data_IF_281096902089
#
_entry.id   IF_281096902089
#
_cell.length_a   1.000
_cell.length_b   1.000
_cell.length_c   1.000
_cell.angle_alpha   90.00
_cell.angle_beta   90.00
_cell.angle_gamma   90.00
#
_symmetry.space_group_name_H-M   'P 1'
#
loop_
_entity.id
_entity.type
_entity.pdbx_description
1 polymer ?
#
# COMPACT_ATOMS: atom_id res chain seq x y z
N UNK A 1 -26.18 10.57 56.94
CA UNK A 1 -25.71 11.13 55.56
C UNK A 1 -25.56 10.17 54.68
N UNK A 2 -26.34 10.27 53.69
CA UNK A 2 -26.64 9.63 52.24
C UNK A 2 -25.13 9.18 52.01
N UNK A 3 -24.21 8.31 51.66
CA UNK A 3 -23.33 7.87 50.30
C UNK A 3 -24.02 8.01 49.14
N UNK A 4 -23.64 8.87 48.59
CA UNK A 4 -23.97 9.44 47.13
C UNK A 4 -23.09 8.16 46.67
N UNK A 5 -24.13 7.23 46.00
CA UNK A 5 -23.21 6.44 45.07
C UNK A 5 -22.79 7.46 43.73
N UNK A 6 -21.27 7.22 44.22
CA UNK A 6 -20.65 7.93 42.38
C UNK A 6 -21.09 6.60 41.12
N UNK A 7 -21.36 7.24 40.54
CA UNK A 7 -22.13 6.49 39.27
C UNK A 7 -20.81 6.44 38.59
N UNK A 8 -19.94 6.37 38.90
CA UNK A 8 -18.91 6.05 37.91
C UNK A 8 -18.55 4.56 37.12
N UNK A 9 -19.55 4.94 35.84
CA UNK A 9 -20.01 3.96 35.04
C UNK A 9 -19.19 4.84 34.21
N UNK A 10 -17.61 5.42 34.44
CA UNK A 10 -17.21 5.55 33.28
C UNK A 10 -17.02 4.33 32.00
N UNK A 11 -17.57 4.47 31.40
CA UNK A 11 -17.95 3.91 30.20
C UNK A 11 -16.45 4.12 29.81
N UNK A 12 -15.29 2.94 29.99
CA UNK A 12 -14.17 3.45 29.30
C UNK A 12 -13.84 2.45 28.41
N UNK A 13 -13.13 3.52 27.10
CA UNK A 13 -13.84 2.87 25.75
C UNK A 13 -12.75 1.69 25.45
N UNK A 14 -11.96 1.43 26.23
CA UNK A 14 -11.39 -0.16 26.28
C UNK A 14 -11.80 -1.22 27.15
N UNK A 15 -13.35 -1.00 27.97
CA UNK A 15 -13.87 -1.90 28.66
C UNK A 15 -13.63 -3.58 27.60
N UNK A 16 -13.35 -3.35 26.98
CA UNK A 16 -13.86 -4.93 25.99
C UNK A 16 -12.02 -5.29 25.59
N UNK A 17 -11.03 -4.12 25.35
CA UNK A 17 -9.97 -4.58 25.41
C UNK A 17 -9.15 -5.21 26.83
N UNK A 18 -9.99 -4.29 27.76
CA UNK A 18 -9.36 -4.95 28.96
C UNK A 18 -9.25 -6.13 29.54
N UNK A 19 -11.03 -6.22 29.30
CA UNK A 19 -11.20 -7.62 29.83
C UNK A 19 -10.58 -8.64 28.56
N UNK A 20 -10.21 -8.76 27.43
CA UNK A 20 -9.06 -9.77 26.65
C UNK A 20 -8.22 -9.56 27.18
N UNK A 21 -7.64 -8.79 27.47
CA UNK A 21 -5.64 -8.80 27.90
C UNK A 21 -6.70 -9.66 29.26
N UNK A 22 -7.04 -9.33 30.41
CA UNK A 22 -7.50 -10.10 31.36
C UNK A 22 -7.48 -11.75 31.16
N UNK A 23 -8.41 -11.72 30.09
CA UNK A 23 -8.97 -13.10 29.33
C UNK A 23 -7.78 -14.08 29.05
N UNK A 24 -6.87 -13.62 28.22
CA UNK A 24 -5.28 -14.32 27.93
C UNK A 24 -4.51 -14.40 29.39
N UNK A 25 -4.40 -13.27 29.98
CA UNK A 25 -3.41 -13.51 31.06
C UNK A 25 -4.09 -14.55 32.13
N UNK A 26 -5.31 -14.72 32.31
CA UNK A 26 -5.90 -16.01 33.23
C UNK A 26 -6.06 -17.30 32.97
N UNK A 27 -6.18 -17.37 31.48
CA UNK A 27 -5.45 -18.43 30.72
C UNK A 27 -4.00 -18.93 30.27
N UNK A 28 -3.17 -18.11 30.48
CA UNK A 28 -1.69 -18.23 30.54
C UNK A 28 -1.63 -18.42 31.74
N UNK A 29 -1.90 -18.49 33.11
CA UNK A 29 -2.02 -18.45 34.48
C UNK A 29 -2.76 -19.85 34.74
N UNK A 30 -3.57 -20.49 33.84
CA UNK A 30 -4.35 -21.59 34.52
C UNK A 30 -3.14 -23.34 34.40
N UNK A 31 -3.01 -24.01 35.39
CA UNK A 31 -2.91 -25.42 35.26
C UNK A 31 -2.47 -25.90 34.23
N UNK A 32 -3.85 -26.25 33.74
CA UNK A 32 -3.73 -26.92 32.50
C UNK A 32 -3.25 -26.69 31.16
N UNK A 33 -3.54 -25.59 30.69
CA UNK A 33 -2.31 -24.64 29.97
C UNK A 33 -1.12 -24.63 30.24
N UNK A 34 -0.39 -24.69 31.46
CA UNK A 34 1.24 -24.82 31.52
C UNK A 34 1.54 -26.16 31.66
N UNK A 35 0.78 -27.43 30.71
CA UNK A 35 0.81 -28.77 29.66
C UNK A 35 0.87 -28.82 28.83
N UNK A 36 0.23 -27.50 27.90
CA UNK A 36 0.73 -27.45 26.55
C UNK A 36 1.41 -26.58 26.62
N UNK A 37 2.20 -27.68 24.80
CA UNK A 37 3.34 -27.29 24.23
C UNK A 37 3.28 -25.72 23.93
N UNK A 38 4.79 -25.46 23.40
CA UNK A 38 4.81 -23.91 23.08
C UNK A 38 3.95 -23.29 21.80
N UNK A 39 3.85 -24.76 20.79
CA UNK A 39 3.56 -24.34 19.32
C UNK A 39 1.79 -24.06 20.17
N UNK A 40 0.90 -24.54 21.00
CA UNK A 40 -0.30 -23.91 21.27
C UNK A 40 -0.70 -23.02 21.85
N UNK A 41 0.26 -22.98 22.96
CA UNK A 41 0.39 -21.76 23.74
C UNK A 41 0.46 -20.18 22.81
N UNK A 42 1.71 -20.48 21.80
CA UNK A 42 1.73 -19.44 20.54
C UNK A 42 0.69 -18.90 20.00
N UNK A 43 -0.20 -20.49 19.30
CA UNK A 43 -1.29 -20.08 18.31
C UNK A 43 -2.50 -19.58 19.38
N UNK A 44 -2.58 -19.70 20.40
CA UNK A 44 -3.70 -19.08 21.04
C UNK A 44 -3.01 -17.61 21.72
N UNK A 45 -1.85 -16.82 21.86
CA UNK A 45 -1.38 -15.96 22.31
C UNK A 45 -1.66 -15.18 20.56
N UNK A 46 -1.36 -15.56 19.65
CA UNK A 46 -1.73 -14.95 17.86
C UNK A 46 -2.76 -14.66 18.47
N UNK A 47 -3.98 -15.64 18.08
CA UNK A 47 -5.58 -15.48 18.17
C UNK A 47 -6.10 -14.55 18.97
N UNK A 48 -5.74 -14.28 20.47
CA UNK A 48 -6.54 -13.81 21.15
C UNK A 48 -5.88 -12.25 21.07
N UNK A 49 -4.71 -12.40 21.18
CA UNK A 49 -4.04 -11.24 20.67
C UNK A 49 -3.91 -10.38 19.56
N UNK A 50 -4.77 -10.41 18.84
CA UNK A 50 -5.23 -10.18 17.44
C UNK A 50 -6.00 -9.55 17.75
N UNK A 51 -7.36 -10.24 18.51
CA UNK A 51 -8.20 -9.72 18.98
C UNK A 51 -8.32 -8.44 19.89
N UNK A 52 -7.13 -8.71 20.69
CA UNK A 52 -7.22 -7.50 21.81
C UNK A 52 -6.80 -6.17 20.54
N UNK A 53 -5.59 -6.38 19.81
CA UNK A 53 -5.11 -5.41 19.12
C UNK A 53 -6.69 -4.61 18.58
N UNK A 54 -7.54 -5.38 17.72
CA UNK A 54 -8.71 -5.20 17.15
C UNK A 54 -9.89 -4.32 18.60
N UNK A 55 -9.86 -4.91 19.39
CA UNK A 55 -10.71 -4.19 20.58
C UNK A 55 -9.88 -2.73 20.90
N UNK A 56 -8.90 -2.85 20.87
CA UNK A 56 -8.41 -1.54 20.83
C UNK A 56 -8.42 -0.39 20.06
N UNK A 57 -8.43 -0.97 18.56
CA UNK A 57 -8.88 -0.15 17.73
C UNK A 57 -10.10 0.30 17.90
N UNK A 58 -10.87 -0.69 18.18
CA UNK A 58 -12.27 0.11 18.07
C UNK A 58 -12.44 1.08 19.22
N UNK A 59 -11.65 0.95 20.60
CA UNK A 59 -11.96 1.83 21.63
C UNK A 59 -11.11 3.51 21.10
N UNK A 60 -10.40 3.69 20.05
CA UNK A 60 -9.65 4.31 19.78
C UNK A 60 -11.06 5.01 18.80
N UNK A 61 -11.25 4.11 18.15
CA UNK A 61 -12.40 5.11 17.07
C UNK A 61 -13.77 5.37 17.80
N UNK A 62 -13.81 4.69 18.98
CA UNK A 62 -15.29 5.08 19.90
C UNK A 62 -15.13 6.34 20.68
N UNK A 63 -13.74 6.47 20.82
CA UNK A 63 -13.47 7.86 21.42
C UNK A 63 -13.44 9.10 20.19
N UNK A 64 -12.83 8.92 19.22
CA UNK A 64 -13.43 10.18 18.08
C UNK A 64 -14.51 9.96 17.84
N UNK A 65 -15.38 9.05 17.76
CA UNK A 65 -16.96 9.21 17.79
C UNK A 65 -17.63 10.28 18.90
N UNK A 66 -17.28 10.13 20.34
CA UNK A 66 -17.97 10.51 21.07
C UNK A 66 -17.09 11.82 21.45
N UNK A 67 -16.11 12.25 20.95
CA UNK A 67 -15.47 13.64 21.03
C UNK A 67 -15.76 14.33 19.56
N UNK A 68 -16.37 13.82 18.71
CA UNK A 68 -16.85 14.05 17.56
C UNK A 68 -17.47 15.58 17.26
N UNK A 69 -16.33 16.68 17.26
CA UNK A 69 -17.32 17.92 16.98
C UNK A 69 -18.68 18.61 16.25
N UNK A 70 -19.82 19.21 16.74
CA UNK A 70 -20.48 19.42 15.52
C UNK A 70 -19.93 20.33 14.47
N UNK A 71 -20.06 20.09 13.30
CA UNK A 71 -19.07 21.35 12.45
C UNK A 71 -19.92 21.76 11.52
N UNK A 72 -19.59 23.35 10.92
CA UNK A 72 -20.03 23.96 9.40
C UNK A 72 -19.44 23.08 8.29
N UNK A 73 -20.07 22.60 7.74
CA UNK A 73 -20.04 21.85 6.41
C UNK A 73 -20.61 22.47 4.53
N UNK A 74 -19.78 22.67 3.90
CA UNK A 74 -20.32 23.04 2.70
C UNK A 74 -20.04 21.43 1.83
N UNK A 75 -20.72 21.65 1.11
CA UNK A 75 -20.92 20.96 -0.38
C UNK A 75 -19.38 21.16 -1.32
N UNK A 76 -18.84 20.43 -2.16
CA UNK A 76 -17.95 20.86 -3.11
C UNK A 76 -18.78 21.94 -3.85
N UNK A 77 -19.68 22.17 -4.00
CA UNK A 77 -20.14 23.07 -4.78
C UNK A 77 -20.74 24.94 -3.51
N UNK A 78 -19.95 24.60 -2.33
CA UNK A 78 -19.92 25.82 -1.22
C UNK A 78 -21.48 26.04 -0.95
N UNK A 79 -22.17 25.01 -0.76
CA UNK A 79 -23.63 24.62 -0.50
C UNK A 79 -23.41 23.92 1.13
N UNK A 80 -23.94 25.10 2.10
CA UNK A 80 -24.30 24.73 3.27
C UNK A 80 -24.83 23.40 3.73
N UNK A 81 -24.52 22.36 4.25
CA UNK A 81 -24.91 20.88 5.31
C UNK A 81 -25.87 21.40 6.21
N UNK A 82 -27.26 21.25 6.20
CA UNK A 82 -27.91 21.80 7.36
C UNK A 82 -28.39 20.65 7.83
N UNK A 83 -28.96 19.42 7.10
CA UNK A 83 -28.86 18.13 7.80
C UNK A 83 -27.53 17.44 8.60
N UNK A 84 -28.07 17.27 9.92
CA UNK A 84 -26.93 16.24 10.15
C UNK A 84 -27.98 14.78 11.00
N UNK A 85 -27.49 14.01 11.03
CA UNK A 85 -27.47 12.71 11.50
C UNK A 85 -26.63 12.25 12.03
N UNK A 86 -26.67 12.01 12.95
CA UNK A 86 -25.74 11.05 14.18
C UNK A 86 -25.54 9.95 13.75
N UNK A 87 -24.60 9.43 14.50
CA UNK A 87 -24.46 7.42 14.23
C UNK A 87 -24.24 7.30 12.95
N UNK A 88 -24.09 7.41 12.09
CA UNK A 88 -23.42 6.88 10.47
C UNK A 88 -22.81 6.00 11.18
N UNK A 89 -22.66 4.74 10.54
CA UNK A 89 -21.59 3.80 10.74
C UNK A 89 -20.99 3.84 9.70
N UNK A 90 -20.05 2.78 9.84
CA UNK A 90 -19.37 2.39 8.40
C UNK A 90 -18.42 1.30 9.16
N UNK A 91 -18.11 0.43 8.49
CA UNK A 91 -17.06 -1.06 8.59
C UNK A 91 -15.56 -0.43 8.61
N UNK A 92 -14.07 -0.80 8.26
CA UNK A 92 -13.25 -0.72 8.24
C UNK A 92 -12.54 -1.71 8.39
N UNK A 93 -11.78 -2.31 7.18
CA UNK A 93 -11.44 -3.41 7.30
C UNK A 93 -9.30 -3.37 7.92
N UNK A 94 -9.36 -3.40 8.62
CA UNK A 94 -8.09 -3.44 9.35
C UNK A 94 -6.84 -4.54 9.59
N UNK A 95 -5.63 -4.42 9.72
CA UNK A 95 -4.36 -5.63 10.11
C UNK A 95 -5.32 -6.40 11.15
N UNK A 96 -6.10 -5.76 12.31
CA UNK A 96 -6.94 -6.59 12.89
C UNK A 96 -7.88 -7.32 13.13
N UNK A 97 -8.36 -6.90 11.89
CA UNK A 97 -9.47 -7.43 10.98
C UNK A 97 -11.04 -6.29 11.45
N UNK A 98 -11.88 -6.72 10.98
CA UNK A 98 -12.91 -5.64 10.91
C UNK A 98 -13.22 -4.73 12.39
N UNK A 99 -13.63 -3.57 12.14
CA UNK A 99 -14.10 -2.37 13.32
C UNK A 99 -15.05 -1.52 12.89
N UNK A 100 -16.23 -1.05 13.57
CA UNK A 100 -16.89 -0.17 13.20
C UNK A 100 -17.08 0.55 14.35
N UNK A 101 -16.63 1.94 12.62
CA UNK A 101 -16.84 3.46 12.94
C UNK A 101 -17.52 4.27 12.88
N UNK A 102 -18.58 4.89 13.76
CA UNK A 102 -19.32 5.87 14.04
C UNK A 102 -19.15 7.02 13.73
N UNK A 103 -20.10 8.30 13.36
CA UNK A 103 -19.36 9.81 12.88
C UNK A 103 -20.97 10.37 12.95
N UNK A 104 -21.17 11.61 12.64
CA UNK A 104 -21.46 12.60 11.95
C UNK A 104 -21.90 12.65 10.41
N UNK A 105 -23.03 12.71 9.73
CA UNK A 105 -22.96 12.75 8.31
C UNK A 105 -23.96 13.92 8.39
N UNK A 106 -23.51 15.08 7.57
CA UNK A 106 -23.69 16.18 7.06
C UNK A 106 -24.42 15.92 5.67
N UNK A 107 -25.38 16.59 5.28
CA UNK A 107 -26.54 16.40 3.93
C UNK A 107 -26.95 17.49 3.86
N UNK A 108 -27.56 17.73 2.19
CA UNK A 108 -28.80 18.34 2.15
C UNK A 108 -29.59 18.47 0.65
N UNK A 109 -30.20 18.60 0.35
CA UNK A 109 -30.89 18.24 -1.02
C UNK A 109 -30.31 18.59 -2.31
N UNK A 110 -29.90 17.50 -2.86
CA UNK A 110 -29.43 17.12 -4.54
C UNK A 110 -27.89 17.25 -4.02
N UNK A 111 -27.18 17.21 -2.87
CA UNK A 111 -26.12 17.47 -2.63
C UNK A 111 -25.37 15.68 -1.98
N UNK A 112 -24.40 15.68 -1.80
CA UNK A 112 -23.90 14.27 -1.25
C UNK A 112 -23.34 14.50 -0.04
N UNK A 113 -23.38 13.46 0.83
CA UNK A 113 -23.48 13.52 2.38
C UNK A 113 -21.88 13.71 2.68
N UNK A 114 -21.71 14.63 3.48
CA UNK A 114 -20.07 14.60 3.82
C UNK A 114 -19.68 14.04 5.21
N UNK A 115 -18.78 13.42 5.51
CA UNK A 115 -18.39 12.87 6.81
C UNK A 115 -16.72 13.66 7.30
N UNK A 116 -16.85 14.60 7.77
CA UNK A 116 -15.41 15.00 8.14
C UNK A 116 -14.40 14.14 8.70
N UNK A 117 -14.76 13.59 9.64
CA UNK A 117 -13.69 12.21 10.08
C UNK A 117 -13.49 11.37 9.34
N UNK A 118 -13.77 11.13 8.68
CA UNK A 118 -12.79 10.58 7.27
C UNK A 118 -12.21 11.16 6.58
N UNK A 119 -12.30 12.42 6.51
CA UNK A 119 -10.93 13.05 5.98
C UNK A 119 -10.03 13.46 7.24
N UNK A 120 -10.59 13.83 8.66
CA UNK A 120 -9.52 13.58 9.59
C UNK A 120 -8.72 12.82 10.13
N UNK A 121 -9.45 11.14 9.59
CA UNK A 121 -8.88 9.97 9.48
C UNK A 121 -7.96 9.45 8.27
N UNK A 122 -8.11 10.52 7.45
CA UNK A 122 -7.18 10.24 5.83
C UNK A 122 -8.06 8.90 5.62
N UNK A 123 -9.05 8.55 5.71
CA UNK A 123 -10.15 7.39 5.48
C UNK A 123 -9.84 7.14 3.70
N UNK A 124 -9.63 5.93 2.83
CA UNK A 124 -9.84 5.45 1.74
C UNK A 124 -11.26 5.67 1.38
N UNK A 125 -11.70 5.47 0.08
CA UNK A 125 -13.38 5.57 0.24
C UNK A 125 -13.71 4.07 0.16
N UNK A 126 -12.98 2.98 0.28
CA UNK A 126 -13.70 1.73 0.41
C UNK A 126 -13.18 1.21 1.75
N UNK A 127 -13.64 -0.05 2.08
CA UNK A 127 -13.16 -0.46 4.16
C UNK A 127 -12.24 -0.68 4.10
N UNK A 128 -10.59 -0.46 3.28
CA UNK A 128 -9.42 -1.12 3.93
C UNK A 128 -8.51 -0.04 4.14
N UNK A 129 -8.09 -0.41 5.35
CA UNK A 129 -7.06 0.71 6.26
C UNK A 129 -5.93 0.74 5.15
N UNK A 130 -5.08 1.79 5.30
CA UNK A 130 -3.90 2.11 4.60
C UNK A 130 -2.40 0.98 5.37
N UNK A 131 -2.79 0.28 6.31
CA UNK A 131 -1.67 -0.22 6.93
C UNK A 131 -2.38 -2.07 6.06
N UNK A 132 -3.47 -2.10 5.55
CA UNK A 132 -4.16 -3.57 4.80
C UNK A 132 -3.58 -3.24 3.17
N UNK A 133 -3.34 -1.60 2.62
CA UNK A 133 -3.13 -1.65 0.86
C UNK A 133 -1.64 -1.85 1.20
N UNK A 134 -0.76 -1.15 2.03
CA UNK A 134 0.36 -1.17 2.43
C UNK A 134 0.84 -2.91 1.91
N UNK A 135 -0.08 -3.50 2.96
CA UNK A 135 0.90 -5.10 3.23
C UNK A 135 0.15 -5.82 2.09
N UNK A 136 -0.76 -5.49 1.07
CA UNK A 136 -1.05 -6.01 0.38
C UNK A 136 -0.60 -5.61 -1.03
N UNK A 137 0.12 -4.62 -1.09
CA UNK A 137 0.63 -3.82 -2.32
C UNK A 137 2.35 -4.46 -1.90
N UNK A 138 2.80 -5.02 -1.05
CA UNK A 138 4.16 -5.68 -0.75
C UNK A 138 3.82 -6.77 -1.39
N UNK A 139 3.06 -8.00 -0.89
CA UNK A 139 2.59 -8.74 -0.77
C UNK A 139 2.37 -9.34 -2.63
N UNK A 140 1.92 -8.66 -2.98
CA UNK A 140 1.70 -8.66 -4.51
C UNK A 140 2.62 -8.09 -5.78
N UNK A 141 3.91 -7.26 -5.22
CA UNK A 141 4.98 -7.12 -5.64
C UNK A 141 5.72 -8.73 -5.92
N UNK A 142 5.81 -9.36 -4.70
CA UNK A 142 6.47 -10.79 -4.22
C UNK A 142 5.78 -11.91 -5.22
N UNK A 143 4.36 -11.79 -6.00
CA UNK A 143 3.67 -13.08 -5.80
C UNK A 143 2.67 -12.75 -6.56
N UNK A 144 1.97 -13.64 -6.74
CA UNK A 144 0.36 -13.65 -7.63
C UNK A 144 -0.86 -12.89 -6.37
N UNK A 145 -1.58 -12.49 -7.48
CA UNK A 145 -2.36 -11.95 -6.24
C UNK A 145 -3.39 -12.78 -5.31
N UNK A 146 -3.37 -13.87 -5.60
CA UNK A 146 -3.85 -15.04 -4.91
C UNK A 146 -3.16 -15.63 -3.80
N UNK A 147 -1.55 -15.68 -4.34
CA UNK A 147 -0.66 -15.87 -3.06
C UNK A 147 -0.80 -14.41 -2.02
N UNK A 148 -1.43 -13.30 -2.41
CA UNK A 148 -1.24 -11.88 -1.66
C UNK A 148 -2.18 -11.82 -0.69
N UNK A 149 -3.28 -12.19 -1.41
CA UNK A 149 -4.63 -12.65 -0.60
C UNK A 149 -4.82 -13.82 -0.17
N UNK A 150 -3.75 -14.91 -0.26
CA UNK A 150 -3.39 -15.63 1.01
C UNK A 150 -2.67 -15.96 2.30
N UNK A 151 -1.92 -14.68 1.76
CA UNK A 151 -0.67 -14.47 2.99
C UNK A 151 -1.69 -13.26 3.67
N UNK A 152 -2.49 -12.62 3.52
CA UNK A 152 -3.01 -11.47 4.12
C UNK A 152 -3.97 -12.32 4.94
N UNK A 153 -4.86 -13.25 4.22
CA UNK A 153 -5.76 -14.21 4.87
C UNK A 153 -4.92 -15.16 6.27
N UNK A 154 -3.70 -15.46 6.30
CA UNK A 154 -2.87 -16.41 6.98
C UNK A 154 -1.89 -15.57 8.15
N UNK A 155 -2.07 -14.55 7.28
CA UNK A 155 -1.08 -13.16 8.19
C UNK A 155 -1.50 -12.43 9.36
N UNK A 156 -2.80 -11.97 8.83
CA UNK A 156 -4.08 -10.94 9.23
C UNK A 156 -4.94 -11.28 9.84
N UNK A 157 -5.69 -10.61 10.56
CA UNK A 157 -7.20 -11.05 10.69
C UNK A 157 -8.18 -9.95 9.72
N UNK A 158 -7.46 -9.72 8.75
CA UNK A 158 -8.02 -8.95 7.87
C UNK A 158 -8.45 -9.70 6.54
N UNK A 159 -9.77 -8.90 5.76
CA UNK A 159 -10.20 -10.06 4.37
C UNK A 159 -9.98 -9.34 3.38
N UNK A 160 -9.08 -9.58 2.05
CA UNK A 160 -9.39 -8.97 0.99
C UNK A 160 -9.88 -9.98 -0.35
N UNK A 161 -11.00 -9.64 -0.45
CA UNK A 161 -11.03 -11.02 -2.08
C UNK A 161 -9.83 -10.02 -2.72
N UNK A 162 -10.07 -11.29 -4.43
CA UNK A 162 -8.96 -10.99 -5.45
C UNK A 162 -9.41 -9.91 -6.24
N UNK A 163 -10.55 -9.78 -6.38
CA UNK A 163 -10.68 -8.25 -7.01
C UNK A 163 -10.94 -7.26 -6.92
N UNK A 164 -10.94 -7.07 -5.24
CA UNK A 164 -10.81 -5.65 -4.99
C UNK A 164 -9.01 -5.79 -4.54
N UNK A 165 -8.35 -7.01 -4.14
CA UNK A 165 -7.15 -6.60 -4.17
C UNK A 165 -6.41 -5.91 -5.49
N UNK A 166 -7.13 -6.78 -6.51
CA UNK A 166 -6.53 -6.06 -8.11
C UNK A 166 -6.77 -4.49 -7.91
N UNK A 167 -7.51 -4.03 -7.41
CA UNK A 167 -8.11 -2.67 -7.46
C UNK A 167 -7.16 -1.92 -6.61
N UNK A 168 -7.35 -2.04 -5.50
CA UNK A 168 -6.43 -1.50 -4.14
C UNK A 168 -4.59 -1.31 -4.66
N UNK A 169 -4.27 -2.36 -5.51
CA UNK A 169 -2.76 -2.22 -6.07
C UNK A 169 -2.90 -1.27 -7.05
N UNK A 170 -4.06 -1.50 -8.12
CA UNK A 170 -4.09 -0.57 -9.53
C UNK A 170 -3.95 0.64 -8.32
N UNK A 171 -4.98 1.32 -7.38
CA UNK A 171 -5.41 2.89 -7.21
C UNK A 171 -3.69 3.05 -6.26
N UNK A 172 -2.97 2.06 -5.70
CA UNK A 172 -1.59 2.59 -5.21
C UNK A 172 -1.03 2.90 -6.16
N UNK A 173 -0.67 2.29 -7.50
CA UNK A 173 0.34 2.86 -8.35
C UNK A 173 -0.10 3.98 -9.03
N UNK A 174 -1.80 4.49 -8.93
CA UNK A 174 -1.99 5.49 -9.53
C UNK A 174 -0.71 6.55 -9.63
N UNK A 175 -0.54 7.16 -8.83
CA UNK A 175 0.37 8.20 -7.64
C UNK A 175 2.20 8.07 -8.27
N UNK A 176 2.31 6.85 -9.06
CA UNK A 176 3.28 6.67 -9.43
C UNK A 176 4.24 7.75 -10.30
N UNK A 177 3.79 8.46 -11.38
CA UNK A 177 4.30 9.43 -12.24
C UNK A 177 4.24 11.08 -11.40
N UNK A 178 2.93 11.10 -10.32
CA UNK A 178 2.59 12.52 -9.86
C UNK A 178 3.56 12.44 -8.84
N UNK A 179 4.25 11.48 -8.07
CA UNK A 179 5.31 11.48 -7.50
C UNK A 179 6.67 12.00 -7.39
N UNK A 180 7.30 11.52 -8.92
CA UNK A 180 8.23 11.75 -8.87
C UNK A 180 8.19 13.69 -9.78
N UNK A 181 7.24 13.60 -10.55
CA UNK A 181 7.11 14.84 -11.38
C UNK A 181 6.96 15.79 -9.86
N UNK A 182 6.63 15.83 -8.88
CA UNK A 182 6.63 16.62 -7.15
C UNK A 182 7.79 16.84 -6.80
N UNK A 183 8.85 15.69 -7.12
CA UNK A 183 10.58 15.83 -6.94
C UNK A 183 10.98 16.17 -7.96
N UNK A 184 10.26 16.81 -9.40
CA UNK A 184 11.40 17.09 -10.58
C UNK A 184 12.56 18.02 -10.40
N UNK A 185 14.01 17.68 -10.34
CA UNK A 185 14.73 19.20 -11.06
C UNK A 185 14.42 19.99 -11.89
N UNK A 186 14.59 21.21 -11.95
CA UNK A 186 14.46 22.28 -12.22
C UNK A 186 15.25 22.97 -13.27
N UNK A 187 16.46 22.47 -12.22
CA UNK A 187 17.91 23.50 -11.93
C UNK A 187 19.28 22.00 -12.18
N UNK A 188 19.96 22.73 -12.71
CA UNK A 188 21.35 21.69 -12.72
C UNK A 188 21.44 21.27 -11.42
N UNK A 189 21.84 20.03 -11.07
CA UNK A 189 22.83 19.72 -10.07
C UNK A 189 24.14 20.44 -9.67
N UNK A 190 24.20 21.18 -8.32
CA UNK A 190 25.28 21.59 -7.81
C UNK A 190 26.60 20.87 -6.97
N UNK A 191 26.97 19.78 -8.41
CA UNK A 191 27.80 18.43 -7.65
C UNK A 191 28.73 18.66 -8.92
N UNK A 192 29.81 17.84 -8.45
CA UNK A 192 31.10 16.90 -9.46
C UNK A 192 30.99 15.22 -9.29
N UNK A 193 29.49 14.97 -8.66
CA UNK A 193 29.51 13.90 -8.52
C UNK A 193 29.14 13.10 -10.12
N UNK A 194 28.72 11.49 -9.83
CA UNK A 194 28.31 11.22 -11.03
C UNK A 194 26.99 11.13 -11.36
N UNK A 195 26.60 11.74 -12.54
CA UNK A 195 24.84 11.31 -12.99
C UNK A 195 24.99 10.44 -13.99
N UNK A 196 24.59 9.41 -13.50
CA UNK A 196 24.07 7.98 -14.10
C UNK A 196 22.60 7.99 -14.73
N UNK A 197 22.36 7.29 -15.85
CA UNK A 197 21.35 6.80 -16.25
C UNK A 197 21.45 5.26 -16.88
N UNK A 198 20.78 5.01 -16.13
CA UNK A 198 20.13 3.34 -16.32
C UNK A 198 18.57 2.97 -16.70
N UNK A 199 18.54 1.89 -17.93
CA UNK A 199 17.55 1.25 -18.72
C UNK A 199 17.80 0.18 -18.74
N UNK A 200 16.46 -0.65 -18.57
CA UNK A 200 16.45 -2.06 -18.73
C UNK A 200 15.03 -2.24 -19.35
N UNK A 201 15.03 -3.70 -20.22
CA UNK A 201 13.57 -3.57 -21.17
C UNK A 201 13.43 -5.03 -20.88
N UNK A 202 12.24 -5.42 -20.35
CA UNK A 202 11.85 -7.34 -20.64
C UNK A 202 10.21 -7.01 -21.32
N UNK A 203 10.66 -7.79 -22.62
CA UNK A 203 9.23 -8.91 -23.40
C UNK A 203 8.33 -9.30 -22.39
N UNK A 204 7.33 -8.68 -21.56
CA UNK A 204 6.21 -9.56 -21.16
C UNK A 204 5.12 -9.69 -21.82
N UNK A 205 4.54 -11.24 -21.50
CA UNK A 205 3.38 -11.57 -22.26
C UNK A 205 1.94 -11.24 -21.79
N UNK A 206 1.42 -10.56 -22.51
CA UNK A 206 -0.22 -9.82 -22.34
C UNK A 206 -1.01 -10.90 -22.48
N UNK A 207 -1.95 -10.41 -21.83
CA UNK A 207 -3.71 -11.30 -21.46
C UNK A 207 -3.91 -10.47 -22.85
N UNK A 208 -5.16 -11.57 -23.61
CA UNK A 208 -5.67 -11.55 -25.00
C UNK A 208 -6.21 -10.06 -25.02
N UNK A 209 -7.29 -9.60 -23.84
CA UNK A 209 -8.11 -8.33 -23.53
C UNK A 209 -6.94 -7.09 -23.08
N UNK A 210 -5.52 -7.05 -23.27
CA UNK A 210 -4.60 -6.40 -22.66
C UNK A 210 -3.40 -6.65 -24.32
N UNK A 211 -4.03 -6.48 -25.52
CA UNK A 211 -2.87 -6.84 -26.16
C UNK A 211 -2.87 -5.57 -27.10
N UNK A 212 -2.11 -5.10 -27.88
CA UNK A 212 -2.27 -3.76 -28.22
C UNK A 212 -3.68 -3.75 -29.47
N UNK A 213 -4.35 -2.62 -29.83
CA UNK A 213 -5.38 -2.61 -30.88
C UNK A 213 -5.40 -3.55 -32.61
N UNK A 214 -3.95 -2.76 -33.18
CA UNK A 214 -3.17 -3.73 -34.21
C UNK A 214 -3.12 -5.16 -33.98
N UNK A 215 -2.51 -5.36 -32.78
CA UNK A 215 -2.23 -7.31 -32.27
C UNK A 215 -3.75 -7.76 -31.75
N UNK A 216 -4.53 -7.02 -31.81
CA UNK A 216 -6.07 -7.71 -30.94
C UNK A 216 -6.45 -8.35 -32.31
N UNK A 217 -6.78 -7.00 -33.15
CA UNK A 217 -7.04 -7.69 -34.66
C UNK A 217 -6.69 -8.51 -35.33
N UNK A 218 -4.97 -8.77 -35.46
CA UNK A 218 -4.35 -9.80 -35.89
C UNK A 218 -4.48 -11.36 -35.01
N UNK A 219 -4.53 -11.17 -34.08
CA UNK A 219 -5.07 -12.50 -33.09
C UNK A 219 -6.40 -13.42 -33.69
N UNK A 220 -7.56 -11.76 -33.94
CA UNK A 220 -8.90 -12.51 -34.02
C UNK A 220 -8.54 -13.00 -35.60
N UNK A 221 -7.82 -12.82 -36.42
CA UNK A 221 -7.93 -13.40 -37.94
C UNK A 221 -6.52 -14.80 -38.00
N UNK A 222 -6.21 -15.04 -37.01
CA UNK A 222 -5.76 -16.12 -36.52
C UNK A 222 -5.82 -17.48 -36.61
N UNK A 223 -5.94 -17.96 -37.81
CA UNK A 223 -5.97 -19.44 -38.67
C UNK A 223 -6.13 -20.47 -37.58
N UNK A 224 -4.95 -20.54 -37.28
CA UNK A 224 -4.27 -21.83 -36.35
C UNK A 224 -3.75 -21.64 -34.95
N UNK A 225 -4.86 -22.66 -34.06
CA UNK A 225 -4.41 -22.37 -32.96
C UNK A 225 -3.17 -22.95 -32.45
N UNK A 226 -2.42 -23.91 -33.05
CA UNK A 226 -1.29 -24.37 -32.63
C UNK A 226 0.05 -23.96 -32.76
N UNK A 227 0.03 -23.19 -34.32
CA UNK A 227 1.36 -23.13 -35.15
C UNK A 227 0.94 -21.97 -35.81
N UNK A 228 2.16 -20.77 -35.78
CA UNK A 228 2.23 -19.70 -36.97
C UNK A 228 2.38 -20.31 -38.34
N UNK A 229 1.63 -19.55 -38.57
CA UNK A 229 1.73 -19.20 -40.29
C UNK A 229 2.97 -18.12 -41.01
N UNK A 230 3.35 -18.86 -42.19
CA UNK A 230 4.83 -18.14 -42.38
C UNK A 230 3.76 -16.69 -42.54
N UNK A 231 5.36 -15.73 -41.90
CA UNK A 231 5.08 -14.73 -41.56
C UNK A 231 4.43 -14.05 -40.38
N UNK A 232 3.40 -14.97 -39.87
CA UNK A 232 2.94 -14.40 -38.68
C UNK A 232 3.58 -14.50 -37.39
N UNK A 233 3.79 -13.26 -36.88
CA UNK A 233 4.41 -13.01 -35.77
C UNK A 233 4.13 -13.34 -33.66
N UNK A 234 4.52 -14.33 -33.28
CA UNK A 234 3.82 -14.48 -31.88
C UNK A 234 3.82 -13.44 -30.84
N UNK A 235 3.13 -12.19 -31.54
CA UNK A 235 2.97 -10.62 -30.75
C UNK A 235 2.33 -10.35 -29.58
N UNK A 236 2.36 -11.50 -28.83
CA UNK A 236 1.55 -11.09 -27.77
C UNK A 236 2.30 -10.47 -26.73
N UNK A 237 3.76 -10.24 -26.93
CA UNK A 237 4.77 -9.55 -25.97
C UNK A 237 4.20 -8.15 -26.12
N UNK A 238 4.34 -7.19 -25.00
CA UNK A 238 4.93 -5.64 -24.58
C UNK A 238 6.40 -5.78 -24.33
N UNK A 239 6.84 -4.44 -24.05
CA UNK A 239 7.92 -4.14 -23.51
C UNK A 239 7.55 -3.13 -22.65
N UNK A 240 7.83 -3.92 -21.17
CA UNK A 240 7.84 -3.40 -19.95
C UNK A 240 9.60 -2.94 -20.52
N UNK A 241 9.63 -1.46 -19.62
CA UNK A 241 10.73 -0.51 -20.05
C UNK A 241 10.64 0.29 -18.41
N UNK A 242 11.84 0.38 -17.95
CA UNK A 242 12.28 1.00 -16.79
C UNK A 242 13.52 1.90 -16.68
N UNK A 243 13.18 3.49 -16.97
CA UNK A 243 14.81 3.49 -16.70
C UNK A 243 14.85 4.91 -15.77
N UNK A 244 15.92 4.85 -14.95
CA UNK A 244 16.50 5.78 -13.98
C UNK A 244 17.10 6.67 -14.02
N UNK A 245 17.22 8.04 -13.68
CA UNK A 245 18.48 8.75 -13.67
C UNK A 245 18.57 9.15 -12.08
N UNK A 246 19.81 9.35 -11.53
CA UNK A 246 20.22 9.05 -10.30
C UNK A 246 21.85 9.74 -10.34
N UNK A 247 22.05 10.43 -9.11
CA UNK A 247 23.40 11.28 -8.57
C UNK A 247 23.74 10.04 -7.58
N UNK A 248 25.27 9.90 -7.72
CA UNK A 248 26.24 8.76 -6.98
C UNK A 248 27.54 9.26 -7.22
N UNK A 249 28.73 8.90 -5.75
CA UNK A 249 29.51 9.36 -6.25
C UNK A 249 30.66 8.64 -6.41
N UNK A 250 31.07 9.16 -7.05
CA UNK A 250 32.50 8.16 -7.65
C UNK A 250 33.13 7.11 -6.41
N UNK A 251 33.24 5.40 -7.00
CA UNK A 251 33.75 5.03 -6.13
C UNK A 251 35.00 4.59 -7.15
N UNK A 252 36.18 4.91 -6.62
CA UNK A 252 37.44 4.46 -6.74
C UNK A 252 37.88 3.04 -6.85
N UNK A 253 38.42 2.52 -7.30
CA UNK A 253 38.83 1.45 -7.60
C UNK A 253 39.81 0.98 -8.17
N UNK A 254 40.88 -0.12 -7.13
CA UNK A 254 42.00 -0.43 -7.30
C UNK A 254 42.20 -1.71 -8.26
N UNK A 255 43.64 -1.65 -9.07
CA UNK A 255 43.37 -3.54 -9.45
C UNK A 255 43.51 -4.22 -8.40
N UNK A 256 43.72 -4.19 -7.10
CA UNK A 256 43.73 -5.16 -5.96
C UNK A 256 42.30 -5.23 -5.95
N UNK A 257 42.13 -4.27 -5.38
CA UNK A 257 40.66 -4.81 -5.06
C UNK A 257 39.81 -5.04 -6.04
N UNK A 258 39.86 -5.20 -7.69
CA UNK A 258 39.17 -5.48 -8.64
C UNK A 258 39.04 -7.34 -8.81
N UNK A 259 40.84 -7.26 -8.52
CA UNK A 259 41.44 -8.69 -8.56
C UNK A 259 41.06 -9.89 -7.33
N UNK A 260 41.15 -9.17 -5.94
CA UNK A 260 41.06 -9.92 -4.56
C UNK A 260 39.47 -9.57 -4.42
N UNK A 261 38.55 -10.00 -4.90
CA UNK A 261 37.44 -9.99 -4.28
C UNK A 261 37.49 -11.27 -3.12
N UNK A 262 37.89 -10.91 -1.89
CA UNK A 262 38.75 -11.30 -1.21
C UNK A 262 36.57 -11.10 -0.40
N UNK A 263 36.09 -12.70 -0.22
CA UNK A 263 34.62 -12.82 0.30
C UNK A 263 34.80 -12.77 1.98
N UNK A 264 35.96 -13.06 2.25
CA UNK A 264 36.46 -13.28 4.02
C UNK A 264 37.40 -11.69 4.14
N UNK A 265 37.39 -10.86 3.22
CA UNK A 265 37.79 -9.63 4.29
C UNK A 265 36.63 -8.90 4.95
N UNK A 266 36.64 -8.40 6.28
CA UNK A 266 35.71 -7.82 7.34
C UNK A 266 35.90 -6.42 6.42
N UNK A 267 36.97 -5.27 5.75
CA UNK A 267 36.44 -4.53 5.02
C UNK A 267 36.05 -4.24 3.65
N UNK A 268 34.55 -4.15 3.85
CA UNK A 268 33.82 -3.46 2.20
C UNK A 268 33.68 -2.73 2.35
N UNK A 269 34.04 -1.71 1.33
CA UNK A 269 34.13 -0.51 0.68
C UNK A 269 32.23 -0.36 0.80
N UNK A 270 32.66 1.01 1.41
CA UNK A 270 31.45 2.12 1.54
C UNK A 270 30.33 2.60 0.00
N UNK A 271 29.69 1.44 -0.21
CA UNK A 271 28.64 1.96 -1.16
C UNK A 271 27.65 2.99 -0.51
N UNK A 272 28.12 4.26 -1.07
CA UNK A 272 27.31 5.27 -0.99
C UNK A 272 25.65 5.57 -1.78
N UNK A 273 24.79 5.39 -1.45
CA UNK A 273 23.51 5.35 -2.15
C UNK A 273 22.80 6.13 -3.16
N UNK A 274 22.48 5.73 -4.32
CA UNK A 274 21.87 7.41 -4.95
C UNK A 274 20.88 8.02 -4.46
N UNK A 275 21.24 9.08 -4.92
CA UNK A 275 20.67 10.57 -4.41
C UNK A 275 19.59 10.86 -6.00
N UNK A 276 18.61 11.69 -5.41
CA UNK A 276 17.84 12.31 -6.47
C UNK A 276 17.41 11.06 -7.55
N UNK A 277 17.33 10.37 -7.28
CA UNK A 277 16.58 9.48 -7.98
C UNK A 277 15.26 9.17 -8.78
N UNK A 278 15.18 9.58 -10.02
CA UNK A 278 13.99 9.14 -10.90
C UNK A 278 13.81 8.13 -11.50
N UNK A 279 12.39 7.93 -11.80
CA UNK A 279 12.37 6.33 -12.51
C UNK A 279 11.23 6.31 -12.57
N UNK A 280 11.35 6.19 -14.28
CA UNK A 280 10.10 5.61 -14.65
C UNK A 280 10.14 4.58 -15.27
N UNK A 281 8.53 4.06 -15.43
CA UNK A 281 8.46 2.67 -15.97
C UNK A 281 6.92 2.72 -16.64
N UNK A 282 6.97 2.02 -17.66
CA UNK A 282 6.17 1.46 -18.85
C UNK A 282 6.04 0.44 -19.13
N UNK A 283 4.61 -0.17 -19.48
CA UNK A 283 4.59 -1.20 -20.36
C UNK A 283 3.61 -0.40 -21.74
N UNK A 284 3.16 0.76 -21.77
CA UNK A 284 2.54 1.28 -22.61
C UNK A 284 3.21 2.31 -23.73
N UNK A 285 3.64 2.64 -23.40
CA UNK A 285 4.89 3.93 -23.38
C UNK A 285 6.21 3.27 -24.44
N UNK A 286 6.65 3.66 -25.17
CA UNK A 286 7.97 3.30 -26.60
C UNK A 286 8.80 3.03 -25.62
N UNK A 287 9.91 2.15 -25.82
CA UNK A 287 11.52 2.53 -25.30
C UNK A 287 12.31 3.41 -25.47
N UNK A 288 11.48 4.13 -26.77
CA UNK A 288 12.53 5.31 -27.27
C UNK A 288 12.28 6.92 -26.24
N UNK A 289 10.96 6.71 -25.96
CA UNK A 289 9.71 7.61 -25.73
C UNK A 289 10.43 7.50 -23.81
N UNK A 290 10.51 6.28 -23.32
CA UNK A 290 11.45 6.44 -22.01
C UNK A 290 12.42 6.83 -21.90
N UNK A 291 13.82 6.34 -22.92
CA UNK A 291 14.94 6.75 -23.04
C UNK A 291 15.07 8.27 -23.24
N UNK A 292 14.54 8.74 -23.97
CA UNK A 292 14.56 10.19 -24.30
C UNK A 292 14.41 11.06 -23.52
N UNK A 293 13.03 10.69 -22.36
CA UNK A 293 12.41 11.43 -21.27
C UNK A 293 13.94 11.30 -20.13
N UNK A 294 14.30 10.29 -20.23
CA UNK A 294 15.56 9.99 -18.97
C UNK A 294 16.91 10.79 -19.44
N UNK A 295 16.87 11.02 -21.42
CA UNK A 295 18.25 11.85 -21.45
C UNK A 295 17.54 13.31 -21.13
N UNK A 296 16.72 13.82 -21.48
CA UNK A 296 15.92 14.91 -21.36
C UNK A 296 16.10 15.45 -20.00
N UNK A 297 15.73 14.40 -18.79
CA UNK A 297 16.30 14.67 -17.41
C UNK A 297 17.42 14.94 -17.12
N UNK A 298 18.32 13.98 -18.01
CA UNK A 298 19.49 14.39 -17.33
C UNK A 298 20.32 15.45 -17.89
N UNK A 299 19.99 15.81 -19.29
CA UNK A 299 20.70 17.52 -19.23
C UNK A 299 19.99 18.85 -18.94
N UNK A 300 18.66 18.51 -17.92
CA UNK A 300 18.20 19.25 -16.90
C UNK A 300 19.21 19.29 -15.97
N UNK A 301 19.64 17.69 -15.54
CA UNK A 301 20.50 18.11 -14.27
C UNK A 301 22.04 18.15 -14.58
N UNK A 302 22.39 17.99 -15.76
CA UNK A 302 23.97 18.34 -15.90
C UNK A 302 24.52 19.78 -15.79
N UNK A 303 25.17 19.91 -14.93
CA UNK A 303 25.79 21.34 -14.59
C UNK A 303 26.38 22.56 -15.86
#
# INVERSE_FOLDING_TARGET
>A
MKLAYSNSLEFSFFSEAKLQFERIISHLEDKQVKKESHGEVEAYIDTEGTELLRCLLQGFLDIKTAEEPRQQVCSNRDIALNHLKNNCKRNLESLFGTVTMHRKGYSQRRCDNVFPMDGELNLSKDKYSDGVRLRLATEAVQGSYDDAVSSIDTTTDAHVPKRQARQIVQDIAQDFDGFYLQQRYLKPENTSDLLVLTMDGKGIVMQPNSLREGTQKAVKQQKLKGRLSAGEKKDRKRMAEVAAVYTTKPLHRTPESIMSRNDNSNVRPLRVPPRNKRVWSSVERSAATVIEEAFLEALERDP
#
